data_IF_576448792338
#
_entry.id   IF_576448792338
#
_cell.length_a   1.000
_cell.length_b   1.000
_cell.length_c   1.000
_cell.angle_alpha   90.00
_cell.angle_beta   90.00
_cell.angle_gamma   90.00
#
_symmetry.space_group_name_H-M   'P 1'
#
loop_
_entity.id
_entity.type
_entity.pdbx_description
1 polymer ?
#
# COMPACT_ATOMS: atom_id res chain seq x y z
N UNK A 1 1.30 4.42 -8.97
CA UNK A 1 1.09 4.85 -7.77
C UNK A 1 0.52 3.78 -6.84
N UNK A 2 -0.89 3.30 -7.20
CA UNK A 2 -1.98 2.69 -6.46
C UNK A 2 -0.99 1.02 -6.45
N UNK A 3 -0.73 0.77 -7.55
CA UNK A 3 -0.86 -0.51 -7.81
C UNK A 3 -1.89 -1.60 -8.59
N UNK A 4 -3.23 -0.82 -8.51
CA UNK A 4 -4.25 -0.93 -9.43
C UNK A 4 -5.21 0.06 -9.50
N UNK A 5 -5.54 -0.25 -10.73
CA UNK A 5 -6.65 0.70 -11.46
C UNK A 5 -7.97 1.07 -10.22
N UNK A 6 -8.60 1.95 -10.98
CA UNK A 6 -9.66 2.60 -9.78
C UNK A 6 -10.97 2.03 -9.76
N UNK A 7 -11.32 0.54 -10.65
CA UNK A 7 -11.93 -0.50 -11.02
C UNK A 7 -11.73 -1.54 -10.42
N UNK A 8 -10.38 -1.75 -9.85
CA UNK A 8 -9.70 -2.76 -8.47
C UNK A 8 -8.63 -3.53 -9.63
N UNK A 9 -8.87 -3.51 -10.50
CA UNK A 9 -7.97 -4.42 -11.17
C UNK A 9 -6.22 -3.80 -11.18
N UNK A 10 -5.70 -5.45 -10.58
CA UNK A 10 -4.04 -5.25 -10.72
C UNK A 10 -3.54 -4.94 -11.56
N UNK A 11 -2.51 -3.72 -11.38
CA UNK A 11 -1.76 -3.73 -12.66
C UNK A 11 -0.32 -4.26 -13.26
N UNK A 12 0.06 -5.25 -12.51
CA UNK A 12 0.43 -6.46 -12.63
C UNK A 12 -0.02 -7.27 -13.39
N UNK A 13 -1.23 -7.29 -13.30
CA UNK A 13 -1.98 -8.58 -14.47
C UNK A 13 -2.79 -7.55 -15.63
N UNK A 14 -2.96 -6.46 -15.48
CA UNK A 14 -3.53 -5.61 -16.95
C UNK A 14 -2.67 -4.01 -16.84
N UNK A 15 -1.35 -4.09 -16.96
CA UNK A 15 -0.57 -2.69 -16.95
C UNK A 15 -0.78 -1.65 -17.40
N UNK A 16 -1.53 -2.07 -18.72
CA UNK A 16 -1.95 -1.02 -19.74
C UNK A 16 -2.90 -0.66 -20.46
N UNK A 17 -3.75 -1.18 -19.62
CA UNK A 17 -5.34 -1.03 -19.55
C UNK A 17 -6.41 -1.42 -18.10
N UNK A 18 -7.25 -0.59 -18.10
CA UNK A 18 -8.47 -1.49 -17.06
C UNK A 18 -8.73 -2.72 -17.80
N UNK A 19 -9.05 -3.43 -16.79
CA UNK A 19 -10.00 -3.97 -16.91
C UNK A 19 -11.38 -4.38 -15.70
N UNK A 20 -12.38 -3.77 -15.72
CA UNK A 20 -13.25 -3.92 -14.69
C UNK A 20 -14.04 -5.33 -14.38
N UNK A 21 -13.94 -6.37 -15.68
CA UNK A 21 -14.00 -7.50 -15.39
C UNK A 21 -13.02 -8.36 -14.54
N UNK A 22 -12.24 -7.99 -14.88
CA UNK A 22 -10.70 -8.65 -14.15
C UNK A 22 -11.48 -7.93 -12.55
N UNK A 23 -11.59 -6.89 -12.37
CA UNK A 23 -11.98 -6.51 -10.96
C UNK A 23 -12.53 -7.31 -10.21
N UNK A 24 -14.00 -7.00 -10.66
CA UNK A 24 -15.03 -7.82 -9.98
C UNK A 24 -15.12 -9.59 -9.75
N UNK A 25 -13.33 -10.35 -9.82
CA UNK A 25 -13.50 -11.93 -10.32
C UNK A 25 -12.94 -11.82 -9.35
N UNK A 26 -13.29 -12.36 -8.07
CA UNK A 26 -12.99 -12.61 -6.86
C UNK A 26 -11.42 -13.58 -6.66
N UNK A 27 -11.71 -14.44 -7.82
CA UNK A 27 -10.07 -15.67 -7.93
C UNK A 27 -9.61 -14.65 -9.28
N UNK A 28 -9.54 -13.82 -9.84
CA UNK A 28 -8.28 -13.70 -10.37
C UNK A 28 -7.81 -11.92 -9.90
N UNK A 29 -8.61 -11.09 -9.47
CA UNK A 29 -8.62 -10.01 -9.24
C UNK A 29 -6.95 -9.74 -8.14
N UNK A 30 -6.82 -11.52 -7.39
CA UNK A 30 -5.87 -10.76 -6.42
C UNK A 30 -4.92 -12.34 -6.91
N UNK A 31 -4.92 -13.02 -8.00
CA UNK A 31 -4.23 -14.01 -8.69
C UNK A 31 -2.85 -13.56 -9.21
N UNK A 32 -1.93 -12.87 -8.09
CA UNK A 32 -0.82 -12.22 -8.75
C UNK A 32 0.18 -12.48 -8.17
N UNK A 33 1.66 -12.30 -8.57
CA UNK A 33 2.79 -12.30 -6.86
C UNK A 33 4.22 -11.01 -7.35
N UNK A 34 3.99 -10.32 -8.58
CA UNK A 34 4.91 -9.71 -8.90
C UNK A 34 6.12 -10.81 -9.85
N UNK A 35 5.72 -11.99 -10.26
CA UNK A 35 6.81 -12.66 -10.86
C UNK A 35 7.39 -12.46 -11.75
N UNK A 36 6.86 -11.80 -12.33
CA UNK A 36 6.85 -11.13 -14.00
C UNK A 36 8.00 -10.07 -14.17
N UNK A 37 8.19 -9.65 -12.87
CA UNK A 37 9.20 -8.15 -12.74
C UNK A 37 10.34 -8.19 -11.96
N UNK A 38 11.49 -9.21 -11.96
CA UNK A 38 12.40 -9.30 -11.14
C UNK A 38 13.21 -8.36 -12.33
N UNK A 39 13.64 -7.37 -11.21
CA UNK A 39 14.10 -6.06 -11.76
C UNK A 39 14.01 -5.01 -12.78
N UNK A 40 12.12 -4.99 -13.19
CA UNK A 40 11.73 -4.33 -13.56
C UNK A 40 10.53 -3.67 -13.35
N UNK A 41 10.00 -2.58 -13.95
CA UNK A 41 9.08 -1.63 -13.19
C UNK A 41 7.65 -1.30 -14.19
N UNK A 42 7.89 -2.16 -15.36
CA UNK A 42 7.28 -1.85 -16.52
C UNK A 42 5.61 -2.03 -16.04
N UNK A 43 4.98 -3.49 -15.22
CA UNK A 43 3.80 -3.40 -15.06
C UNK A 43 3.22 -3.10 -14.01
N UNK A 44 4.30 -2.82 -12.72
CA UNK A 44 3.51 -2.53 -11.13
C UNK A 44 5.36 -1.89 -10.63
N UNK A 45 5.03 -0.68 -10.87
CA UNK A 45 6.54 0.16 -9.72
C UNK A 45 6.76 -0.71 -8.89
N UNK A 46 7.65 -0.76 -8.01
CA UNK A 46 8.45 -1.59 -6.99
C UNK A 46 7.94 -0.36 -5.73
N UNK A 47 7.91 1.04 -5.81
CA UNK A 47 7.10 1.72 -4.89
C UNK A 47 5.60 1.79 -5.18
N UNK A 48 4.83 1.50 -5.85
CA UNK A 48 3.28 1.07 -5.32
C UNK A 48 2.73 0.41 -4.17
N UNK A 49 2.06 1.33 -3.93
CA UNK A 49 1.28 1.27 -2.60
C UNK A 49 0.83 -0.17 -2.19
N UNK A 50 -0.04 -0.92 -3.05
CA UNK A 50 -0.01 -2.51 -2.60
C UNK A 50 1.14 -3.24 -2.65
N UNK A 51 2.25 -3.28 -3.43
CA UNK A 51 3.51 -4.03 -3.28
C UNK A 51 4.36 -3.64 -2.34
N UNK A 52 4.25 -2.37 -1.97
CA UNK A 52 4.97 -1.74 -0.73
C UNK A 52 3.94 -2.51 0.56
N UNK A 53 3.20 -2.81 0.80
CA UNK A 53 2.14 -2.89 1.70
C UNK A 53 2.30 -4.43 1.65
N UNK A 54 2.41 -4.94 0.60
CA UNK A 54 2.02 -6.88 0.63
C UNK A 54 2.95 -6.99 -0.31
N UNK A 55 4.75 -7.28 -0.38
CA UNK A 55 5.42 -7.58 -1.25
C UNK A 55 5.71 -8.90 -1.89
N UNK A 56 4.39 -9.82 -1.57
CA UNK A 56 4.47 -10.79 -2.46
C UNK A 56 5.77 -11.33 -2.29
N UNK A 57 6.01 -12.06 -3.79
CA UNK A 57 7.36 -12.88 -4.09
C UNK A 57 8.47 -12.13 -4.28
N UNK A 58 8.81 -10.39 -3.92
CA UNK A 58 9.91 -9.53 -4.07
C UNK A 58 10.74 -10.05 -2.41
N UNK A 59 9.61 -10.64 -1.47
CA UNK A 59 10.30 -11.22 -0.22
C UNK A 59 10.19 -12.71 -0.16
N UNK A 60 8.97 -13.71 -0.75
CA UNK A 60 8.90 -15.01 -0.98
C UNK A 60 9.36 -16.00 -1.51
N UNK A 61 10.13 -15.06 -2.99
CA UNK A 61 10.58 -16.00 -3.62
C UNK A 61 12.03 -15.19 -4.44
N UNK A 62 12.66 -14.79 -3.53
CA UNK A 62 13.88 -13.75 -4.33
C UNK A 62 14.83 -14.32 -4.96
N UNK A 63 15.71 -13.59 -5.47
CA UNK A 63 16.44 -14.23 -6.15
C UNK A 63 17.89 -15.17 -5.46
N UNK A 64 17.96 -16.05 -6.04
CA UNK A 64 19.60 -17.00 -5.69
C UNK A 64 20.82 -15.72 -5.36
N UNK A 65 21.52 -16.13 -4.52
CA UNK A 65 21.42 -17.38 -2.90
C UNK A 65 20.74 -16.70 -2.06
N UNK A 66 19.50 -15.74 -2.13
CA UNK A 66 18.80 -15.18 -0.96
C UNK A 66 17.40 -16.12 -0.45
N UNK A 67 17.64 -16.78 0.99
CA UNK A 67 16.35 -17.52 1.14
C UNK A 67 15.03 -16.55 1.19
N UNK A 68 13.79 -17.57 0.60
CA UNK A 68 12.54 -16.92 1.03
C UNK A 68 12.29 -16.34 2.56
N UNK A 69 11.76 -14.60 2.67
CA UNK A 69 11.52 -14.33 3.87
C UNK A 69 10.26 -14.27 4.04
N UNK A 70 9.37 -14.88 4.82
CA UNK A 70 8.00 -15.08 5.07
C UNK A 70 7.47 -13.44 5.41
N UNK A 71 6.11 -13.51 4.84
CA UNK A 71 5.76 -12.45 5.31
C UNK A 71 3.93 -11.83 5.97
N UNK A 72 3.84 -13.35 6.44
CA UNK A 72 2.58 -13.69 7.21
C UNK A 72 2.22 -13.44 8.52
N UNK A 73 3.51 -13.20 8.86
CA UNK A 73 3.25 -12.46 10.04
C UNK A 73 2.85 -10.62 10.39
N UNK A 74 3.60 -10.01 8.67
CA UNK A 74 3.13 -8.60 8.37
C UNK A 74 1.82 -8.68 8.07
N UNK A 75 1.09 -9.63 7.78
CA UNK A 75 -0.66 -9.26 7.40
C UNK A 75 -1.21 -8.37 8.13
N UNK A 76 -2.12 -7.68 8.04
CA UNK A 76 -3.25 -6.57 8.53
C UNK A 76 -4.52 -7.08 8.36
N UNK A 77 -5.95 -7.16 9.17
CA UNK A 77 -6.97 -6.76 8.34
C UNK A 77 -7.38 -5.71 8.55
N UNK A 78 -7.91 -4.85 7.26
CA UNK A 78 -8.23 -3.38 6.88
C UNK A 78 -10.05 -3.39 7.30
N UNK A 79 -10.08 -2.27 7.90
CA UNK A 79 -11.54 -2.04 8.45
C UNK A 79 -11.48 -0.58 8.06
N UNK A 80 -11.28 0.16 7.30
CA UNK A 80 -10.99 1.28 7.18
C UNK A 80 -12.32 1.60 6.30
N UNK A 81 -12.95 3.40 6.69
CA UNK A 81 -14.00 4.03 5.93
C UNK A 81 -14.08 5.14 5.66
N UNK A 82 -14.18 5.59 4.61
CA UNK A 82 -14.08 6.95 4.28
C UNK A 82 -15.06 7.75 5.15
N UNK A 83 -14.55 9.27 4.85
CA UNK A 83 -15.27 10.11 5.69
C UNK A 83 -15.27 11.62 5.16
N UNK A 84 -15.62 12.71 5.63
CA UNK A 84 -16.39 13.77 4.98
C UNK A 84 -17.14 14.05 3.55
N UNK A 85 -17.39 14.85 3.18
CA UNK A 85 -18.34 15.22 1.96
C UNK A 85 -17.52 14.69 0.94
N UNK A 86 -18.11 14.13 -0.62
CA UNK A 86 -17.52 14.37 -1.67
C UNK A 86 -16.76 15.48 -2.31
N UNK A 87 -15.93 15.04 -3.01
CA UNK A 87 -15.51 16.41 -3.94
C UNK A 87 -16.41 16.90 -4.63
N UNK A 88 -16.27 18.76 -3.83
CA UNK A 88 -17.63 20.01 -4.71
C UNK A 88 -16.88 20.24 -6.49
N UNK A 89 -17.64 20.81 -7.22
CA UNK A 89 -17.64 21.39 -8.29
C UNK A 89 -16.21 22.70 -8.44
N UNK A 90 -16.40 23.22 -7.20
CA UNK A 90 -15.66 24.10 -7.30
C UNK A 90 -14.09 23.64 -6.56
N UNK A 91 -14.09 22.77 -5.74
CA UNK A 91 -12.59 22.63 -5.11
C UNK A 91 -12.13 21.05 -6.93
N UNK A 92 -12.68 20.96 -7.38
CA UNK A 92 -12.59 20.22 -8.50
C UNK A 92 -11.80 21.43 -9.65
N UNK A 93 -12.37 22.68 -9.93
CA UNK A 93 -12.19 23.61 -10.59
C UNK A 93 -10.93 24.17 -10.22
N UNK A 94 -10.57 24.55 -8.77
CA UNK A 94 -10.10 25.17 -8.21
C UNK A 94 -8.43 24.36 -7.63
N UNK A 95 -8.82 23.08 -8.40
CA UNK A 95 -7.48 21.86 -7.59
C UNK A 95 -7.59 22.22 -5.91
N UNK A 96 -8.14 22.52 -5.55
CA UNK A 96 -7.94 22.97 -3.95
C UNK A 96 -9.03 22.35 -3.14
N UNK A 97 -8.52 21.16 -2.13
CA UNK A 97 -9.36 21.49 -0.90
C UNK A 97 -9.53 22.02 -0.40
N UNK A 98 -11.26 22.26 0.15
CA UNK A 98 -11.77 23.16 0.84
C UNK A 98 -12.76 22.15 2.11
N UNK A 99 -12.66 21.14 2.18
CA UNK A 99 -13.31 20.23 3.16
C UNK A 99 -12.73 19.48 3.52
N UNK A 100 -12.68 18.86 4.93
CA UNK A 100 -12.11 17.50 5.42
C UNK A 100 -12.80 16.54 5.08
N UNK A 101 -11.61 15.40 4.44
CA UNK A 101 -12.36 14.59 3.74
C UNK A 101 -11.12 13.32 3.72
N UNK A 102 -11.32 12.54 3.65
CA UNK A 102 -10.20 11.04 3.80
C UNK A 102 -10.78 9.90 4.30
N UNK A 103 -9.78 8.47 4.75
CA UNK A 103 -9.99 7.52 5.36
C UNK A 103 -10.24 7.61 7.03
N UNK A 104 -10.35 6.97 7.63
CA UNK A 104 -11.06 6.49 8.79
C UNK A 104 -10.08 5.48 8.71
N UNK A 105 -8.79 4.83 8.78
CA UNK A 105 -8.04 4.04 8.50
C UNK A 105 -8.15 3.11 10.06
N UNK A 106 -8.46 2.26 9.70
CA UNK A 106 -8.49 0.87 10.98
C UNK A 106 -7.85 -0.42 10.75
N UNK A 107 -6.82 -1.07 11.15
CA UNK A 107 -6.34 -2.09 10.98
C UNK A 107 -6.26 -3.03 12.34
N UNK A 108 -6.40 -4.28 11.99
CA UNK A 108 -5.92 -5.38 13.47
C UNK A 108 -4.94 -6.24 12.56
N UNK A 109 -4.52 -6.00 14.00
CA UNK A 109 -3.15 -7.45 13.85
C UNK A 109 -3.16 -7.50 15.37
N UNK A 110 -2.63 -9.24 16.19
CA UNK A 110 -1.58 -9.60 17.09
C UNK A 110 -0.87 -9.14 17.58
N UNK A 111 0.06 -8.23 16.54
CA UNK A 111 1.66 -7.33 17.24
C UNK A 111 1.41 -6.24 16.70
N UNK A 112 1.70 -5.22 17.25
CA UNK A 112 1.78 -3.84 16.15
C UNK A 112 2.90 -3.25 15.42
N UNK A 113 3.76 -3.97 16.26
CA UNK A 113 5.08 -4.06 15.66
C UNK A 113 5.45 -5.12 14.32
N UNK A 114 4.68 -6.10 14.21
CA UNK A 114 4.75 -6.88 13.09
C UNK A 114 4.12 -6.43 12.31
N UNK A 115 2.82 -5.55 12.51
CA UNK A 115 1.41 -5.22 11.56
C UNK A 115 1.94 -3.86 10.82
N UNK A 116 1.09 -3.19 11.32
CA UNK A 116 0.94 -1.93 10.86
C UNK A 116 1.87 -1.10 11.15
N UNK A 117 2.80 -0.93 12.25
CA UNK A 117 3.86 -0.21 12.64
C UNK A 117 5.23 -0.56 11.67
N UNK A 118 5.53 -2.10 11.07
CA UNK A 118 5.83 -2.69 10.32
C UNK A 118 6.30 -1.80 8.49
N UNK A 119 4.79 -1.90 8.28
CA UNK A 119 4.15 -1.78 7.30
C UNK A 119 4.63 -0.21 7.15
N UNK A 120 4.35 0.91 7.72
CA UNK A 120 4.99 1.93 7.13
C UNK A 120 5.80 2.32 8.12
N UNK A 121 6.53 1.94 8.79
CA UNK A 121 8.09 1.96 8.86
C UNK A 121 8.81 1.82 7.91
N UNK A 122 9.09 0.30 7.79
CA UNK A 122 9.91 -0.69 7.49
C UNK A 122 9.79 -0.70 5.67
N UNK A 123 8.78 -0.41 5.44
CA UNK A 123 8.12 -0.85 3.53
C UNK A 123 7.92 0.63 3.08
N UNK A 124 6.81 0.95 3.85
CA UNK A 124 6.33 2.44 2.83
C UNK A 124 6.94 3.56 3.07
N UNK A 125 8.01 3.91 4.60
CA UNK A 125 8.76 5.11 4.24
C UNK A 125 9.98 4.64 3.91
N UNK A 126 10.57 3.11 3.74
CA UNK A 126 11.89 3.06 3.35
C UNK A 126 11.78 3.21 1.80
N UNK A 127 13.22 4.00 1.40
CA UNK A 127 13.61 4.37 0.20
C UNK A 127 14.18 3.40 -1.10
N UNK A 128 14.87 2.33 -0.19
CA UNK A 128 15.21 0.75 -0.55
C UNK A 128 14.41 -0.44 -0.65
N UNK A 129 12.95 -0.18 -0.40
CA UNK A 129 12.50 -1.49 -0.06
C UNK A 129 11.95 -1.49 -1.44
N UNK A 130 11.21 -2.39 -1.88
CA UNK A 130 11.60 -3.78 -1.63
C UNK A 130 12.78 -3.87 -2.00
N UNK A 131 13.78 -4.72 -0.95
CA UNK A 131 15.30 -5.16 -1.15
C UNK A 131 15.11 -6.10 -2.63
N UNK A 132 16.38 -6.20 -2.87
CA UNK A 132 17.00 -7.15 -4.01
C UNK A 132 17.02 -6.25 -5.52
N UNK A 133 16.10 -5.66 -5.87
CA UNK A 133 16.01 -5.21 -6.61
C UNK A 133 17.77 -4.44 -7.09
N UNK A 134 18.20 -4.79 -8.41
CA UNK A 134 19.07 -4.31 -9.19
C UNK A 134 19.26 -2.78 -9.79
N UNK A 135 17.99 -2.43 -10.12
CA UNK A 135 17.66 -1.24 -10.92
C UNK A 135 18.56 0.18 -10.03
N UNK A 136 19.38 0.69 -10.87
CA UNK A 136 20.01 2.06 -10.40
C UNK A 136 19.57 2.77 -9.99
N UNK A 137 17.99 3.00 -9.57
CA UNK A 137 17.65 4.12 -8.89
C UNK A 137 16.70 3.25 -7.76
N UNK A 138 16.56 3.88 -6.56
CA UNK A 138 16.04 3.26 -5.39
C UNK A 138 14.04 3.03 -5.89
N UNK A 139 13.87 2.51 -5.00
CA UNK A 139 11.89 2.20 -5.61
C UNK A 139 11.41 3.54 -4.95
N UNK A 140 12.16 4.35 -3.51
CA UNK A 140 11.57 5.63 -3.59
C UNK A 140 10.72 4.89 -2.19
N UNK A 141 9.89 6.29 -1.69
CA UNK A 141 8.84 5.65 -0.90
C UNK A 141 7.62 5.68 -1.38
N UNK A 142 6.58 5.23 -0.59
CA UNK A 142 5.30 4.87 -1.02
C UNK A 142 4.59 5.84 -1.14
N UNK A 143 4.14 6.34 -2.80
CA UNK A 143 3.74 7.93 -3.25
C UNK A 143 2.19 8.08 -2.62
N UNK A 144 1.42 7.50 -1.27
CA UNK A 144 0.37 7.78 -0.94
C UNK A 144 0.47 7.78 0.51
N UNK A 145 1.39 6.77 1.29
CA UNK A 145 1.29 7.12 2.74
C UNK A 145 2.72 7.11 3.13
N UNK A 146 3.85 6.91 2.29
CA UNK A 146 4.98 7.23 2.66
C UNK A 146 5.39 8.70 3.12
N UNK A 147 5.89 8.80 4.68
CA UNK A 147 5.66 10.15 5.39
C UNK A 147 7.29 10.51 5.03
N UNK A 148 8.14 11.80 4.56
CA UNK A 148 9.31 12.24 4.51
C UNK A 148 9.19 12.94 2.97
N UNK A 149 10.14 12.75 2.43
CA UNK A 149 10.46 13.05 0.81
C UNK A 149 10.10 12.69 0.21
N UNK A 150 8.65 12.30 -0.85
CA UNK A 150 8.04 11.74 -1.59
C UNK A 150 8.90 12.16 -2.94
N UNK A 151 9.94 10.95 -3.10
CA UNK A 151 10.35 10.47 -4.81
C UNK A 151 9.91 9.18 -4.94
N UNK A 152 9.74 8.46 -6.08
CA UNK A 152 10.06 7.17 -6.45
C UNK A 152 10.25 7.54 -8.19
N UNK A 153 10.56 6.21 -8.21
CA UNK A 153 10.98 5.60 -9.45
C UNK A 153 9.83 4.53 -10.28
N UNK A 154 10.35 4.15 -11.18
CA UNK A 154 9.39 2.87 -12.02
C UNK A 154 7.67 3.97 -12.34
N UNK A 155 6.88 4.87 -12.17
CA UNK A 155 5.68 5.43 -12.33
C UNK A 155 5.36 5.85 -13.93
N UNK A 156 6.85 6.07 -14.82
CA UNK A 156 7.06 6.03 -16.31
C UNK A 156 7.31 4.87 -17.16
N UNK A 157 6.30 3.77 -17.54
CA UNK A 157 6.61 2.65 -18.11
C UNK A 157 7.23 2.78 -19.19
N UNK A 158 7.71 4.41 -19.97
CA UNK A 158 8.53 3.95 -21.04
C UNK A 158 10.08 4.16 -20.24
N UNK A 159 9.83 5.22 -19.22
CA UNK A 159 11.30 5.63 -18.20
C UNK A 159 11.14 4.77 -17.08
N UNK A 160 11.05 3.49 -16.75
CA UNK A 160 11.30 3.34 -15.35
C UNK A 160 12.30 4.11 -14.68
N UNK A 161 13.71 4.43 -15.02
CA UNK A 161 14.45 5.34 -13.96
C UNK A 161 14.53 6.77 -13.39
N UNK A 162 13.16 7.41 -14.28
CA UNK A 162 12.59 8.52 -13.92
C UNK A 162 11.86 8.85 -12.77
N UNK A 163 12.71 9.21 -12.06
CA UNK A 163 12.36 10.04 -10.31
C UNK A 163 11.48 10.95 -10.76
N UNK A 164 10.11 10.63 -9.68
CA UNK A 164 9.07 11.87 -9.73
C UNK A 164 8.91 12.34 -8.25
N UNK A 165 9.01 13.23 -7.69
CA UNK A 165 8.76 13.99 -6.84
C UNK A 165 7.40 14.06 -6.59
N UNK A 166 6.60 13.76 -5.76
CA UNK A 166 5.02 13.97 -5.34
C UNK A 166 4.89 14.62 -3.77
N UNK A 167 3.60 15.59 -3.89
CA UNK A 167 3.21 16.41 -3.05
C UNK A 167 2.54 15.11 -1.94
N UNK A 168 2.12 15.83 -0.70
CA UNK A 168 1.79 14.83 0.21
C UNK A 168 -0.14 14.74 0.05
N UNK A 169 -0.50 13.87 -0.35
CA UNK A 169 -1.76 13.89 -0.77
C UNK A 169 -2.42 13.09 -0.14
N UNK A 170 -1.87 12.63 1.70
CA UNK A 170 -2.46 11.39 2.58
C UNK A 170 -1.65 12.46 3.69
N UNK A 171 -2.74 13.55 4.51
CA UNK A 171 -2.07 14.22 5.50
C UNK A 171 -2.47 13.45 7.19
N UNK A 172 -1.85 12.29 7.91
CA UNK A 172 -2.08 11.95 9.50
C UNK A 172 -2.55 12.99 10.07
N UNK A 173 -4.10 13.05 11.29
CA UNK A 173 -4.01 13.99 11.99
C UNK A 173 -4.38 13.41 12.82
N UNK A 174 -3.56 12.47 13.19
CA UNK A 174 -3.60 11.84 14.60
C UNK A 174 -4.07 10.19 14.33
N UNK A 175 -4.38 9.42 15.66
CA UNK A 175 -4.90 8.10 15.75
C UNK A 175 -3.96 7.25 16.58
N UNK A 176 -4.74 6.62 17.49
CA UNK A 176 -4.17 5.45 18.83
C UNK A 176 -4.31 4.04 18.32
N UNK A 177 -3.93 3.45 19.35
CA UNK A 177 -3.38 2.24 19.65
C UNK A 177 -4.79 1.41 20.64
N UNK A 178 -5.75 0.92 20.23
CA UNK A 178 -6.35 0.25 21.25
C UNK A 178 -6.62 -1.71 20.60
N UNK A 179 -6.75 -2.03 21.79
CA UNK A 179 -7.18 -3.66 22.34
C UNK A 179 -8.52 -3.65 21.99
N UNK A 180 -8.76 -4.98 20.95
CA UNK A 180 -10.38 -5.21 21.03
C UNK A 180 -10.58 -6.76 21.90
N UNK A 181 -10.72 -6.44 22.79
CA UNK A 181 -11.07 -7.99 23.93
C UNK A 181 -11.92 -8.89 23.06
N UNK A 182 -12.06 -10.22 23.71
CA UNK A 182 -12.96 -11.36 23.09
C UNK A 182 -14.06 -10.68 23.84
N UNK A 183 -15.23 -10.96 23.04
CA UNK A 183 -16.76 -10.57 23.90
C UNK A 183 -16.93 -11.05 25.60
N UNK A 184 -16.70 -12.50 25.67
CA UNK A 184 -16.19 -12.92 27.08
C UNK A 184 -15.42 -12.13 28.01
N UNK A 185 -13.89 -11.63 27.41
CA UNK A 185 -12.99 -10.97 28.10
C UNK A 185 -13.66 -9.12 28.24
N UNK A 186 -14.16 -8.90 27.22
CA UNK A 186 -14.95 -7.28 28.10
C UNK A 186 -16.41 -7.65 29.06
N UNK A 187 -17.29 -8.60 29.01
CA UNK A 187 -18.21 -9.06 30.01
C UNK A 187 -17.90 -9.69 31.56
N UNK A 188 -16.76 -10.17 31.18
CA UNK A 188 -16.43 -11.20 32.43
C UNK A 188 -15.17 -10.55 33.46
N UNK A 189 -14.15 -9.52 32.58
CA UNK A 189 -12.77 -9.18 33.07
C UNK A 189 -12.92 -7.54 33.07
N UNK A 190 -13.10 -7.16 31.87
CA UNK A 190 -13.03 -5.52 32.27
C UNK A 190 -14.27 -4.95 31.99
N UNK A 191 -15.27 -5.20 31.92
CA UNK A 191 -16.25 -4.36 32.86
C UNK A 191 -17.55 -5.57 33.90
N UNK A 192 -16.72 -6.13 34.71
CA UNK A 192 -16.90 -6.31 35.79
C UNK A 192 -17.31 -5.72 36.95
N UNK A 193 -18.70 -5.81 37.23
CA UNK A 193 -19.10 -5.03 38.21
C UNK A 193 -18.89 -5.27 39.32
#
# INVERSE_FOLDING_TARGET
MVGRWKSGAPIDVTPFKDDPALAVDPNRNNDFAFQGEVNSQLRCPFGAHVRKTNPRNDLEAPPAPINPIPIENRRIMRRGVQFGPEVTKEEKISGKTQHGRGLLFACYQSHLENGFQFIQQSWANSKTFPPFETQPEDPGLDPLIGQGVREMSGLDPLNEQKVLSLPDFIIPRGGEYFFSPSIKGLKNTIAKA
#
